data_IF_241914077875
#
_entry.id   IF_241914077875
#
_cell.length_a   1.000
_cell.length_b   1.000
_cell.length_c   1.000
_cell.angle_alpha   90.00
_cell.angle_beta   90.00
_cell.angle_gamma   90.00
#
_symmetry.space_group_name_H-M   'P 1'
#
loop_
_entity.id
_entity.type
_entity.pdbx_description
1 polymer ?
#
# COMPACT_ATOMS: atom_id res chain seq x y z
N UNK A 1 -0.47 -24.90 2.04
CA UNK A 1 -0.59 -23.78 0.65
C UNK A 1 -0.30 -22.51 1.29
N UNK A 2 0.70 -21.86 0.84
CA UNK A 2 1.16 -20.16 1.05
C UNK A 2 0.22 -19.13 1.13
N UNK A 3 -1.01 -19.89 0.88
CA UNK A 3 -2.08 -18.63 0.67
C UNK A 3 -3.35 -19.41 1.01
N UNK A 4 -3.04 -19.73 2.02
CA UNK A 4 -4.11 -20.57 3.74
C UNK A 4 -3.33 -20.22 4.71
N UNK A 5 -3.99 -19.47 5.60
CA UNK A 5 -3.02 -19.03 6.52
C UNK A 5 -2.15 -18.67 7.08
N UNK A 6 -1.53 -17.51 6.37
CA UNK A 6 -0.76 -16.44 6.71
C UNK A 6 -2.07 -15.19 7.59
N UNK A 7 -1.25 -15.32 9.38
CA UNK A 7 -2.46 -14.66 10.11
C UNK A 7 -1.98 -13.29 9.46
N UNK A 8 -3.05 -12.58 9.12
CA UNK A 8 -2.84 -10.95 8.27
C UNK A 8 -2.29 -10.45 9.53
N UNK A 9 -1.99 -10.26 10.54
CA UNK A 9 -0.44 -9.31 11.21
C UNK A 9 0.51 -9.81 10.52
N UNK A 10 0.81 -10.95 9.77
CA UNK A 10 2.27 -11.28 9.00
C UNK A 10 2.10 -10.60 7.96
N UNK A 11 1.60 -9.94 7.39
CA UNK A 11 0.99 -9.45 6.07
C UNK A 11 1.24 -8.08 6.10
N UNK A 12 0.45 -7.40 7.48
CA UNK A 12 0.70 -5.91 8.19
C UNK A 12 1.98 -5.87 8.51
N UNK A 13 2.86 -6.78 8.83
CA UNK A 13 4.55 -6.40 9.13
C UNK A 13 4.72 -6.13 8.14
N UNK A 14 4.87 -7.42 6.88
CA UNK A 14 5.71 -6.92 5.67
C UNK A 14 5.52 -5.62 5.17
N UNK A 15 4.06 -5.55 4.97
CA UNK A 15 3.47 -3.87 4.99
C UNK A 15 4.39 -3.10 5.34
N UNK A 16 4.48 -2.70 6.69
CA UNK A 16 5.23 -1.73 7.31
C UNK A 16 6.25 -1.50 7.25
N UNK A 17 7.41 -2.79 7.04
CA UNK A 17 8.69 -2.85 7.12
C UNK A 17 8.66 -2.39 5.90
N UNK A 18 8.00 -2.91 4.43
CA UNK A 18 8.14 -2.69 3.32
C UNK A 18 7.96 -0.95 3.08
N UNK A 19 7.02 -0.30 3.48
CA UNK A 19 6.58 0.93 3.28
C UNK A 19 7.59 2.03 3.56
N UNK A 20 8.01 1.37 4.84
CA UNK A 20 8.96 2.30 5.54
C UNK A 20 10.31 2.00 4.59
N UNK A 21 10.92 1.14 4.13
CA UNK A 21 11.95 0.64 3.34
C UNK A 21 11.80 1.96 1.88
N UNK A 22 10.62 1.60 1.79
CA UNK A 22 10.14 2.45 0.05
C UNK A 22 10.04 4.00 0.18
N UNK A 23 9.72 4.22 1.55
CA UNK A 23 9.44 5.55 1.95
C UNK A 23 10.83 6.31 2.37
N UNK A 24 11.57 5.32 2.63
CA UNK A 24 12.88 6.23 2.87
C UNK A 24 13.80 6.19 1.71
N UNK A 25 13.44 5.34 1.02
CA UNK A 25 14.13 5.45 -1.26
C UNK A 25 13.45 5.80 -1.54
N UNK A 26 12.50 7.03 -1.45
CA UNK A 26 11.99 8.15 -2.01
C UNK A 26 12.84 9.55 -1.53
N UNK A 27 13.04 9.35 -0.20
CA UNK A 27 14.19 10.33 0.07
C UNK A 27 15.28 10.53 0.00
N UNK A 28 15.78 9.43 -0.04
CA UNK A 28 17.31 9.00 -0.51
C UNK A 28 17.69 9.73 -2.17
N UNK A 29 16.53 8.90 -2.73
CA UNK A 29 16.83 9.45 -4.40
C UNK A 29 16.33 10.74 -4.36
N UNK A 30 15.67 11.60 -3.70
CA UNK A 30 15.36 13.26 -3.06
C UNK A 30 13.95 12.99 -4.54
N UNK A 31 13.32 12.17 -5.30
CA UNK A 31 12.44 11.54 -6.11
C UNK A 31 11.41 11.89 -5.94
N UNK A 32 10.96 12.29 -4.63
CA UNK A 32 9.31 12.49 -4.08
C UNK A 32 9.00 12.22 -2.40
N UNK A 33 9.04 13.39 -2.04
CA UNK A 33 8.54 13.41 -0.60
C UNK A 33 7.38 13.40 -0.13
N UNK A 34 6.57 13.55 -1.45
CA UNK A 34 5.28 13.24 -1.48
C UNK A 34 5.05 11.51 -1.07
N UNK A 35 5.54 10.56 -2.08
CA UNK A 35 5.78 9.62 -1.94
C UNK A 35 6.34 9.14 -0.65
N UNK A 36 6.96 9.13 -0.49
CA UNK A 36 7.48 8.97 1.15
C UNK A 36 6.42 9.71 2.30
N UNK A 37 6.12 10.49 1.85
CA UNK A 37 5.14 10.75 3.37
C UNK A 37 3.68 9.61 3.41
N UNK A 38 3.61 9.36 2.16
CA UNK A 38 2.21 8.87 2.09
C UNK A 38 2.49 7.36 2.41
N UNK A 39 3.82 7.29 2.03
CA UNK A 39 4.41 5.73 2.47
C UNK A 39 4.55 5.45 3.84
N UNK A 40 4.81 6.69 4.57
CA UNK A 40 5.29 6.49 6.24
C UNK A 40 3.47 6.52 6.85
N UNK A 41 2.58 7.49 6.13
CA UNK A 41 1.44 7.34 6.61
C UNK A 41 0.77 6.57 6.32
N UNK A 42 0.56 5.07 5.25
CA UNK A 42 0.40 4.23 5.37
C UNK A 42 1.62 2.66 5.85
N UNK A 43 2.46 2.52 6.41
CA UNK A 43 3.14 2.16 7.48
C UNK A 43 2.61 2.47 8.90
N UNK A 44 2.13 3.58 9.40
CA UNK A 44 1.56 4.09 10.14
C UNK A 44 0.34 2.98 10.48
N UNK A 45 -1.02 3.39 8.85
CA UNK A 45 -2.20 2.63 9.63
C UNK A 45 -2.08 1.32 9.39
N UNK A 46 -1.07 0.52 9.00
CA UNK A 46 -0.57 -0.83 8.77
C UNK A 46 -0.75 -1.22 9.83
N UNK A 47 0.33 -0.47 10.72
CA UNK A 47 0.81 -0.69 12.71
C UNK A 47 -0.45 -0.91 13.27
N UNK A 48 -1.75 0.68 12.93
CA UNK A 48 -2.70 0.71 13.74
C UNK A 48 -3.88 -0.91 13.78
N UNK A 49 -3.54 -1.04 12.37
CA UNK A 49 -4.72 -1.96 11.65
C UNK A 49 -3.98 -3.53 12.40
N UNK A 50 -2.26 -3.52 12.60
CA UNK A 50 -1.75 -5.13 12.72
C UNK A 50 -2.22 -5.08 14.85
N UNK A 51 -1.98 -3.94 15.22
CA UNK A 51 -3.02 -3.78 16.61
C UNK A 51 -4.39 -4.14 16.91
N UNK A 52 -4.85 -3.67 15.93
CA UNK A 52 -6.42 -4.13 16.15
C UNK A 52 -6.41 -5.94 15.85
N UNK A 53 -5.96 -6.31 14.86
CA UNK A 53 -5.88 -7.38 14.24
C UNK A 53 -5.20 -8.46 15.49
N UNK A 54 -4.35 -8.06 16.43
CA UNK A 54 -3.47 -9.00 17.41
C UNK A 54 -4.65 -9.02 18.74
N UNK A 55 -5.35 -7.92 18.73
CA UNK A 55 -6.28 -7.78 19.63
C UNK A 55 -7.57 -8.35 19.30
N UNK A 56 -7.92 -9.32 18.12
CA UNK A 56 -9.28 -9.79 17.79
C UNK A 56 -10.12 -8.46 17.33
N UNK A 57 -9.85 -7.12 17.19
CA UNK A 57 -11.03 -6.16 17.22
C UNK A 57 -11.38 -5.51 15.69
N UNK A 58 -12.35 -5.84 15.30
CA UNK A 58 -12.79 -5.08 13.89
C UNK A 58 -12.54 -3.65 13.91
N UNK A 59 -12.18 -3.39 12.76
CA UNK A 59 -11.30 -2.11 12.40
C UNK A 59 -12.50 -1.29 12.31
N UNK A 60 -12.74 -0.28 13.19
CA UNK A 60 -13.76 0.99 13.40
C UNK A 60 -13.95 1.48 11.73
N UNK A 61 -14.88 1.80 11.50
CA UNK A 61 -15.30 2.43 10.09
C UNK A 61 -14.89 3.80 10.09
N UNK A 62 -15.10 4.68 11.32
CA UNK A 62 -14.73 5.65 11.47
C UNK A 62 -12.99 6.18 11.27
N UNK A 63 -12.62 5.16 11.48
CA UNK A 63 -11.10 4.78 11.63
C UNK A 63 -10.56 5.11 10.15
N UNK A 64 -11.10 4.14 9.46
CA UNK A 64 -11.11 4.15 7.75
C UNK A 64 -11.27 5.95 7.15
N UNK A 65 -11.81 6.38 7.38
CA UNK A 65 -12.74 8.09 6.96
C UNK A 65 -11.27 8.27 7.26
N UNK A 66 -10.94 8.46 9.23
CA UNK A 66 -9.85 9.56 9.57
C UNK A 66 -8.69 8.59 8.62
N UNK A 67 -8.32 7.48 7.80
CA UNK A 67 -7.00 7.29 7.13
C UNK A 67 -7.34 7.96 5.79
N UNK A 68 -8.43 8.08 5.30
CA UNK A 68 -8.42 9.00 4.11
C UNK A 68 -8.36 10.49 4.07
N UNK A 69 -9.17 10.81 5.33
CA UNK A 69 -8.85 12.30 5.65
C UNK A 69 -7.25 12.48 5.56
N UNK A 70 -6.78 12.05 6.31
CA UNK A 70 -5.62 11.61 6.47
C UNK A 70 -4.32 12.14 5.38
N UNK A 71 -4.86 10.90 5.01
CA UNK A 71 -3.77 10.32 3.40
C UNK A 71 -3.96 11.84 2.57
N UNK A 72 -4.99 12.69 2.69
CA UNK A 72 -5.48 13.81 1.42
C UNK A 72 -5.09 15.12 1.89
N UNK A 73 -5.02 15.29 3.70
CA UNK A 73 -4.36 16.70 3.74
C UNK A 73 -3.02 16.63 3.79
N UNK A 74 -2.14 15.38 4.44
CA UNK A 74 -1.19 15.29 4.33
C UNK A 74 -0.27 15.34 2.78
N UNK A 75 -0.84 14.68 2.25
CA UNK A 75 -0.33 14.94 0.70
C UNK A 75 -0.62 16.14 -0.23
N UNK A 76 -1.78 16.95 0.69
CA UNK A 76 -1.64 18.32 -0.08
C UNK A 76 -0.57 18.81 0.56
N UNK A 77 -0.69 18.90 2.05
CA UNK A 77 0.45 20.04 2.75
C UNK A 77 1.71 19.83 2.56
N UNK A 78 2.21 18.31 2.22
CA UNK A 78 3.75 18.14 2.00
C UNK A 78 4.03 18.29 0.26
N UNK A 79 3.19 18.40 -0.47
CA UNK A 79 3.50 19.09 -1.67
C UNK A 79 2.86 20.81 -1.77
N UNK A 80 2.71 21.19 -0.78
CA UNK A 80 2.27 23.08 -0.57
C UNK A 80 0.74 23.17 -1.77
N UNK A 81 0.54 22.15 -2.76
CA UNK A 81 -0.06 22.32 -3.77
C UNK A 81 -1.01 20.89 -4.40
N UNK A 82 -2.36 20.90 -5.09
CA UNK A 82 -2.93 19.92 -5.20
C UNK A 82 -1.89 19.97 -6.79
N UNK A 83 -1.18 19.00 -6.86
CA UNK A 83 -0.24 18.73 -8.10
C UNK A 83 -0.69 17.13 -8.60
N UNK A 84 -0.66 17.34 -10.23
CA UNK A 84 -0.68 16.47 -10.41
C UNK A 84 -0.46 14.84 -10.00
N UNK A 85 0.68 14.79 -9.73
CA UNK A 85 1.76 13.65 -9.19
C UNK A 85 1.30 13.42 -8.09
N UNK A 86 0.69 14.49 -7.05
CA UNK A 86 0.13 14.79 -5.80
C UNK A 86 -1.18 13.78 -5.91
N UNK A 87 -1.82 14.35 -6.90
CA UNK A 87 -3.52 13.47 -6.84
C UNK A 87 -3.23 11.75 -7.27
N UNK A 88 -2.07 11.20 -8.09
CA UNK A 88 -1.77 10.07 -8.20
C UNK A 88 -1.27 9.36 -6.94
N UNK A 89 -0.35 10.04 -6.19
CA UNK A 89 -0.10 9.52 -4.62
C UNK A 89 -1.48 9.43 -3.79
N UNK A 90 -1.96 10.48 -3.89
CA UNK A 90 -3.80 10.32 -3.08
C UNK A 90 -4.74 9.27 -3.30
N UNK A 91 -4.72 9.07 -5.18
CA UNK A 91 -5.33 7.84 -5.31
C UNK A 91 -4.64 6.46 -4.92
N UNK A 92 -3.28 6.53 -4.93
CA UNK A 92 -2.91 4.57 -4.55
C UNK A 92 -2.98 4.97 -3.67
N UNK A 93 -2.60 5.41 -2.51
CA UNK A 93 -2.74 5.92 -1.22
C UNK A 93 -3.86 5.02 -0.43
N UNK A 94 -5.18 5.98 -1.13
CA UNK A 94 -6.33 5.56 -0.67
C UNK A 94 -7.02 4.22 -1.71
N UNK A 95 -6.84 3.99 -2.65
CA UNK A 95 -6.67 2.42 -2.96
C UNK A 95 -5.68 1.34 -1.93
N UNK A 96 -4.86 1.79 -1.38
CA UNK A 96 -4.18 0.77 -0.26
C UNK A 96 -5.34 0.79 0.63
N UNK A 97 -6.15 1.65 1.54
CA UNK A 97 -6.86 1.34 2.33
C UNK A 97 -8.09 0.37 1.73
N UNK A 98 -8.61 0.06 0.58
CA UNK A 98 -9.11 -0.98 0.17
C UNK A 98 -8.29 -2.45 -0.10
N UNK A 99 -6.94 -2.14 0.00
CA UNK A 99 -5.92 -3.43 0.18
C UNK A 99 -5.84 -4.18 1.26
N UNK A 100 -5.87 -3.30 2.71
CA UNK A 100 -5.51 -3.73 4.12
C UNK A 100 -6.89 -4.02 4.44
N UNK A 101 -8.05 -3.65 3.70
CA UNK A 101 -9.50 -3.77 4.59
C UNK A 101 -10.03 -4.86 4.19
N UNK A 102 -9.43 -5.96 3.05
CA UNK A 102 -9.68 -7.22 2.55
C UNK A 102 -9.85 -8.05 3.10
N UNK A 103 -10.62 -9.41 3.68
CA UNK A 103 -10.62 -10.02 4.45
C UNK A 103 -10.45 -11.48 3.71
N UNK A 104 -9.89 -11.87 2.19
CA UNK A 104 -9.74 -12.45 1.93
C UNK A 104 -8.36 -12.39 0.78
N UNK A 105 -7.60 -13.33 0.58
CA UNK A 105 -5.93 -13.22 -0.12
C UNK A 105 -6.35 -12.96 -1.07
N UNK A 106 -7.33 -13.36 -2.11
CA UNK A 106 -7.67 -12.63 -3.56
C UNK A 106 -8.05 -11.32 -3.83
N UNK A 107 -8.61 -10.89 -2.90
CA UNK A 107 -9.45 -9.53 -3.34
C UNK A 107 -8.76 -8.56 -2.59
N UNK A 108 -7.51 -9.06 -1.38
CA UNK A 108 -6.46 -8.54 -1.24
C UNK A 108 -5.00 -8.23 -2.26
N UNK A 109 -4.51 -9.14 -3.32
CA UNK A 109 -3.84 -9.43 -4.09
C UNK A 109 -4.71 -8.42 -5.67
N UNK A 110 -5.81 -8.57 -5.73
CA UNK A 110 -6.59 -7.97 -6.88
C UNK A 110 -6.47 -6.09 -6.66
N UNK A 111 -6.43 -6.07 -5.09
CA UNK A 111 -6.22 -4.59 -4.88
C UNK A 111 -4.95 -3.75 -4.72
N UNK A 112 -4.28 -5.20 -4.28
CA UNK A 112 -2.76 -4.97 -4.50
C UNK A 112 -2.38 -4.37 -5.76
N UNK A 113 -2.31 -5.32 -6.84
CA UNK A 113 -2.12 -4.96 -7.99
C UNK A 113 -2.65 -3.24 -8.65
N UNK A 114 -4.01 -3.52 -8.24
CA UNK A 114 -4.49 -2.24 -9.05
C UNK A 114 -3.41 -0.32 -8.15
N UNK A 115 -3.43 -0.98 -6.83
CA UNK A 115 -2.23 0.34 -6.17
C UNK A 115 -0.78 0.15 -6.47
N UNK A 116 -0.59 -1.19 -6.95
CA UNK A 116 1.00 -0.91 -7.48
C UNK A 116 1.10 -0.61 -8.24
N UNK A 117 0.13 -0.78 -9.51
CA UNK A 117 0.22 -0.22 -11.14
C UNK A 117 0.30 1.80 -11.21
N UNK A 118 -0.50 2.10 -9.88
CA UNK A 118 -0.80 3.28 -9.42
C UNK A 118 0.52 3.78 -8.95
N UNK A 119 1.55 3.17 -7.93
CA UNK A 119 2.59 3.61 -7.45
C UNK A 119 3.45 3.27 -8.89
N UNK A 120 3.87 2.63 -9.67
CA UNK A 120 4.52 2.42 -10.46
C UNK A 120 4.48 3.28 -11.58
N UNK A 121 3.09 3.90 -12.02
CA UNK A 121 2.95 4.80 -12.53
C UNK A 121 3.87 6.47 -12.16
N UNK A 122 3.72 6.22 -11.05
CA UNK A 122 3.98 7.59 -10.03
C UNK A 122 5.44 7.77 -10.24
N UNK A 123 6.03 6.45 -9.92
CA UNK A 123 7.51 6.26 -10.00
C UNK A 123 8.23 6.46 -11.40
N UNK A 124 7.44 5.89 -12.09
CA UNK A 124 8.38 6.43 -13.36
C UNK A 124 8.16 7.76 -13.88
N UNK A 125 6.79 8.63 -13.47
CA UNK A 125 6.54 10.10 -14.32
C UNK A 125 7.72 11.08 -12.91
N UNK A 126 7.75 10.31 -11.91
CA UNK A 126 8.64 11.28 -10.61
C UNK A 126 10.09 10.55 -10.75
N UNK A 127 10.70 9.87 -12.35
CA UNK A 127 11.97 9.10 -12.28
C UNK A 127 12.51 8.69 -10.91
N UNK A 128 11.77 7.92 -9.98
CA UNK A 128 12.20 7.51 -8.69
C UNK A 128 12.40 5.58 -8.92
N UNK A 129 13.51 5.89 -9.86
CA UNK A 129 13.87 4.15 -10.34
C UNK A 129 14.09 2.90 -8.74
N UNK A 130 14.31 3.55 -7.98
CA UNK A 130 15.13 2.44 -6.77
C UNK A 130 13.26 1.99 -6.72
N UNK A 131 12.51 2.80 -5.80
CA UNK A 131 10.96 2.75 -5.49
C UNK A 131 10.37 1.62 -6.67
N UNK A 132 10.52 2.56 -8.29
CA UNK A 132 9.93 1.43 -9.24
C UNK A 132 10.59 -0.18 -9.08
N UNK A 133 11.53 -0.40 -8.85
CA UNK A 133 12.55 -1.93 -9.13
C UNK A 133 10.86 -2.90 -7.99
N UNK A 134 11.16 -2.14 -6.79
CA UNK A 134 10.68 -2.86 -5.53
C UNK A 134 9.29 -2.76 -6.16
N UNK A 135 8.37 -1.83 -6.26
CA UNK A 135 7.00 -2.08 -6.70
C UNK A 135 6.77 -2.78 -7.83
N UNK A 136 7.43 -2.97 -9.01
CA UNK A 136 7.75 -3.75 -9.84
C UNK A 136 7.74 -5.33 -9.69
N UNK A 137 8.61 -5.86 -9.00
CA UNK A 137 9.06 -7.11 -8.30
C UNK A 137 7.49 -7.39 -7.59
N UNK A 138 7.03 -6.71 -6.81
CA UNK A 138 5.62 -7.11 -6.01
C UNK A 138 4.66 -6.91 -6.94
N UNK A 139 4.62 -6.26 -7.89
CA UNK A 139 3.86 -6.37 -8.73
C UNK A 139 3.32 -8.10 -9.46
N UNK A 140 4.87 -8.17 -10.00
CA UNK A 140 4.94 -9.47 -10.65
C UNK A 140 4.63 -10.24 -9.87
N UNK A 141 5.11 -10.37 -8.35
CA UNK A 141 4.38 -11.62 -7.39
C UNK A 141 2.98 -11.45 -7.19
N UNK A 142 2.41 -10.74 -6.94
CA UNK A 142 1.10 -10.31 -6.73
C UNK A 142 0.08 -10.96 -7.99
N UNK A 143 0.29 -10.91 -9.21
CA UNK A 143 0.37 -11.22 -10.58
C UNK A 143 0.62 -12.82 -10.21
N UNK A 144 1.71 -13.20 -9.92
CA UNK A 144 1.67 -14.89 -10.49
C UNK A 144 1.25 -15.39 -8.59
N UNK A 145 0.50 -14.81 -7.74
CA UNK A 145 -0.19 -15.35 -6.71
C UNK A 145 -1.30 -15.73 -7.12
N UNK A 146 -1.96 -15.32 -7.97
CA UNK A 146 -3.41 -14.68 -8.98
C UNK A 146 -3.15 -16.34 -9.76
N UNK A 147 -2.36 -16.06 -10.82
CA UNK A 147 -2.55 -17.26 -11.74
C UNK A 147 -1.87 -18.32 -11.09
N UNK A 148 -1.72 -18.89 -10.11
CA UNK A 148 -0.75 -19.89 -9.80
C UNK A 148 -1.99 -20.47 -8.20
N UNK A 149 -2.06 -19.62 -7.35
CA UNK A 149 -2.57 -19.38 -6.19
C UNK A 149 -4.60 -19.56 -6.09
N UNK A 150 -4.72 -18.72 -6.91
CA UNK A 150 -6.31 -18.54 -6.73
C UNK A 150 -6.81 -18.98 -7.90
N UNK A 151 -6.53 -19.71 -9.37
CA UNK A 151 -6.88 -20.30 -9.88
C UNK A 151 -7.33 -21.93 -9.46
N UNK A 152 -6.41 -22.29 -8.49
CA UNK A 152 -6.52 -23.24 -7.66
C UNK A 152 -7.83 -23.73 -6.86
N UNK A 153 -8.39 -22.48 -6.34
CA UNK A 153 -9.04 -22.59 -5.45
C UNK A 153 -10.98 -22.73 -5.90
N UNK A 154 -11.07 -22.88 -7.32
CA UNK A 154 -12.60 -22.56 -8.24
C UNK A 154 -12.59 -23.99 -8.98
N UNK A 155 -11.37 -24.78 -8.88
CA UNK A 155 -11.70 -26.96 -9.13
C UNK A 155 -11.36 -27.12 -7.90
#
# INVERSE_FOLDING_TARGET
SLVKGEKIKTVLFFVICGSILVGTSYLLDGSGINGAAALYLGAAQALINYFFDVKKKPIPRWLIALYAVAIVVLNIWVAGQVTGLGLLVIVASLTFIFCIGQTDGTGYRLWMIVNLSLWCLYDVLAQAYSPLLTHGVLFLFNVIGILIHDRKKKS
#
